data_IF_220012677186
#
_entry.id   IF_220012677186
#
_cell.length_a   1.000
_cell.length_b   1.000
_cell.length_c   1.000
_cell.angle_alpha   90.00
_cell.angle_beta   90.00
_cell.angle_gamma   90.00
#
_symmetry.space_group_name_H-M   'P 1'
#
loop_
_entity.id
_entity.type
_entity.pdbx_description
1 polymer ?
#
# COMPACT_ATOMS: atom_id res chain seq x y z
N UNK A 1 -3.61 -13.61 10.75
CA UNK A 1 -2.81 -13.40 12.30
C UNK A 1 -2.31 -15.27 12.98
N UNK A 2 -2.30 -15.91 12.09
CA UNK A 2 -2.41 -17.23 12.76
C UNK A 2 -1.00 -18.13 12.51
N UNK A 3 -0.04 -17.29 11.65
CA UNK A 3 1.41 -17.62 10.92
C UNK A 3 2.79 -17.14 12.26
N UNK A 4 2.51 -15.83 12.35
CA UNK A 4 3.41 -15.12 13.72
C UNK A 4 3.95 -15.82 15.11
N UNK A 5 2.98 -16.67 15.50
CA UNK A 5 2.54 -17.62 17.10
C UNK A 5 3.87 -18.77 17.11
N UNK A 6 4.29 -19.23 15.97
CA UNK A 6 4.93 -20.62 16.08
C UNK A 6 6.59 -20.49 16.08
N UNK A 7 6.99 -18.78 15.91
CA UNK A 7 8.61 -18.81 15.16
C UNK A 7 9.11 -18.28 17.26
N UNK A 8 8.02 -17.76 17.97
CA UNK A 8 8.72 -17.29 19.25
C UNK A 8 8.68 -18.66 20.88
N UNK A 9 8.23 -19.60 19.85
CA UNK A 9 8.33 -21.04 20.97
C UNK A 9 9.66 -21.83 20.86
N UNK A 10 10.32 -21.43 19.61
CA UNK A 10 11.93 -22.00 19.58
C UNK A 10 13.01 -21.10 19.44
N UNK A 11 13.08 -20.32 20.33
CA UNK A 11 13.94 -19.53 20.90
C UNK A 11 14.46 -19.79 22.57
N UNK A 12 14.98 -20.89 23.07
CA UNK A 12 15.06 -20.75 25.02
C UNK A 12 16.70 -20.60 24.48
N UNK A 13 16.86 -19.45 24.81
CA UNK A 13 18.37 -18.99 25.26
C UNK A 13 19.26 -20.40 26.03
N UNK A 14 18.59 -20.98 26.96
CA UNK A 14 19.15 -21.94 27.55
C UNK A 14 19.25 -23.42 26.84
N UNK A 15 18.81 -23.97 25.77
CA UNK A 15 19.06 -24.67 25.14
C UNK A 15 20.27 -25.14 24.49
N UNK A 16 21.28 -25.77 25.82
CA UNK A 16 22.54 -26.17 25.11
C UNK A 16 22.68 -27.15 23.86
N UNK A 17 21.06 -27.92 23.37
CA UNK A 17 21.59 -28.91 22.44
C UNK A 17 21.70 -28.61 20.61
N UNK A 18 22.05 -27.36 20.53
CA UNK A 18 22.26 -26.64 19.18
C UNK A 18 23.82 -27.02 18.28
N UNK A 19 24.81 -27.49 18.75
CA UNK A 19 26.16 -27.81 18.42
C UNK A 19 25.90 -29.07 17.27
N UNK A 20 25.44 -30.00 17.74
CA UNK A 20 25.04 -30.91 16.94
C UNK A 20 24.10 -31.06 15.31
N UNK A 21 23.39 -30.23 15.62
CA UNK A 21 22.49 -30.06 14.35
C UNK A 21 22.92 -29.29 12.91
N UNK A 22 24.35 -28.41 13.33
CA UNK A 22 25.05 -27.80 12.59
C UNK A 22 26.28 -28.85 11.50
N UNK A 23 26.44 -29.52 12.36
CA UNK A 23 27.51 -30.63 11.57
C UNK A 23 27.19 -31.88 10.55
N UNK A 24 25.49 -31.65 10.49
CA UNK A 24 24.94 -32.81 9.95
C UNK A 24 24.58 -32.04 8.44
N UNK A 25 24.00 -30.89 8.80
CA UNK A 25 23.82 -29.87 7.31
C UNK A 25 25.20 -29.75 6.56
N UNK A 26 26.64 -29.95 6.90
CA UNK A 26 27.65 -29.92 5.75
C UNK A 26 27.83 -30.56 5.13
N UNK A 27 27.99 -32.08 4.80
CA UNK A 27 27.97 -33.40 3.98
C UNK A 27 27.43 -33.22 3.16
N UNK A 28 26.17 -32.79 2.91
CA UNK A 28 25.06 -32.80 1.74
C UNK A 28 25.07 -31.65 0.51
N UNK A 29 26.23 -31.20 0.37
CA UNK A 29 26.26 -30.13 -0.62
C UNK A 29 27.51 -30.28 -1.34
N UNK A 30 28.33 -31.31 -1.36
CA UNK A 30 29.43 -31.00 -2.11
C UNK A 30 29.03 -30.95 -3.80
N UNK A 31 28.37 -30.65 -4.26
CA UNK A 31 28.01 -30.67 -5.77
C UNK A 31 27.46 -29.79 -6.63
N UNK A 32 27.38 -28.10 -5.93
CA UNK A 32 26.77 -26.93 -6.67
C UNK A 32 27.38 -25.94 -6.24
N UNK A 33 28.45 -25.44 -7.10
CA UNK A 33 29.33 -24.17 -6.93
C UNK A 33 28.45 -22.80 -7.30
N UNK A 34 27.59 -22.91 -7.42
CA UNK A 34 26.51 -21.67 -7.50
C UNK A 34 25.90 -21.12 -6.30
N UNK A 35 25.83 -22.41 -5.46
CA UNK A 35 25.13 -21.39 -3.96
C UNK A 35 26.15 -21.24 -3.18
N UNK A 36 27.27 -21.11 -3.03
CA UNK A 36 28.66 -21.10 -2.15
C UNK A 36 28.61 -19.63 -1.81
N UNK A 37 28.77 -18.82 -2.56
CA UNK A 37 28.90 -17.53 -2.94
C UNK A 37 27.60 -16.25 -1.98
N UNK A 38 26.38 -16.99 -1.84
CA UNK A 38 25.29 -16.69 -1.49
C UNK A 38 25.83 -16.81 0.27
N UNK A 39 26.04 -18.03 0.29
CA UNK A 39 26.46 -18.85 2.10
C UNK A 39 27.31 -17.87 2.57
N UNK A 40 28.64 -17.49 2.24
CA UNK A 40 29.71 -16.98 2.93
C UNK A 40 29.61 -15.58 3.20
N UNK A 41 28.54 -14.66 2.29
CA UNK A 41 27.75 -13.25 2.33
C UNK A 41 27.13 -13.63 3.77
N UNK A 42 26.11 -14.30 3.65
CA UNK A 42 25.71 -14.51 5.51
C UNK A 42 26.08 -14.38 6.20
N UNK A 43 26.94 -15.56 6.42
CA UNK A 43 27.90 -15.93 8.13
C UNK A 43 28.87 -14.21 8.30
N UNK A 44 29.23 -13.82 7.19
CA UNK A 44 29.83 -12.46 7.67
C UNK A 44 29.20 -11.78 8.40
N UNK A 45 27.66 -11.43 8.14
CA UNK A 45 26.92 -10.12 8.30
C UNK A 45 26.12 -11.29 9.99
N UNK A 46 26.27 -12.12 10.33
CA UNK A 46 25.85 -12.44 11.54
C UNK A 46 27.19 -12.10 12.36
N UNK A 47 28.32 -12.47 12.38
CA UNK A 47 29.35 -12.30 13.20
C UNK A 47 29.67 -10.93 13.29
N UNK A 48 29.75 -9.82 12.97
CA UNK A 48 29.64 -8.31 12.71
C UNK A 48 28.37 -7.72 14.10
N UNK A 49 27.37 -8.59 13.62
CA UNK A 49 26.47 -8.04 14.73
C UNK A 49 26.41 -8.58 15.82
N UNK A 50 27.31 -10.00 17.13
CA UNK A 50 27.36 -9.83 17.73
C UNK A 50 28.68 -9.56 18.51
N UNK A 51 29.32 -8.78 17.82
CA UNK A 51 30.59 -7.96 18.04
C UNK A 51 29.98 -6.53 18.99
N UNK A 52 28.98 -6.40 18.92
CA UNK A 52 28.74 -5.04 19.21
C UNK A 52 28.07 -4.33 20.34
N UNK A 53 27.89 -5.66 21.04
CA UNK A 53 26.71 -6.29 22.35
C UNK A 53 27.76 -6.15 23.79
N UNK A 54 29.20 -6.30 23.33
CA UNK A 54 29.88 -6.67 25.16
C UNK A 54 31.18 -5.14 24.85
N UNK A 55 30.50 -4.10 24.42
CA UNK A 55 31.46 -2.83 24.52
C UNK A 55 30.45 -1.86 25.65
N UNK A 56 30.27 -2.20 26.59
CA UNK A 56 29.32 -1.28 27.54
C UNK A 56 29.81 0.13 27.90
N UNK A 57 29.63 1.12 27.04
CA UNK A 57 29.56 2.78 27.56
C UNK A 57 28.76 2.67 28.30
N UNK A 58 29.20 2.85 29.35
CA UNK A 58 28.38 3.87 30.41
C UNK A 58 28.45 5.49 30.49
N UNK A 59 27.71 6.27 29.88
CA UNK A 59 27.71 7.50 29.87
C UNK A 59 26.72 8.37 30.61
N UNK A 60 26.90 8.25 31.93
CA UNK A 60 26.77 9.65 32.49
C UNK A 60 25.23 10.85 32.47
N UNK A 61 24.47 10.04 33.72
CA UNK A 61 23.67 10.67 34.07
C UNK A 61 23.38 11.92 34.69
N UNK A 62 23.32 13.06 34.18
CA UNK A 62 23.70 14.19 35.05
C UNK A 62 21.61 15.09 34.54
N UNK A 63 20.66 14.93 35.75
CA UNK A 63 19.57 14.83 36.21
C UNK A 63 19.61 16.71 36.40
N UNK A 64 18.79 16.70 35.43
CA UNK A 64 18.17 18.74 35.19
C UNK A 64 16.62 18.72 36.48
N UNK A 65 16.36 19.43 37.34
CA UNK A 65 15.25 19.05 37.87
C UNK A 65 14.86 20.16 36.91
N UNK A 66 13.55 20.33 36.35
CA UNK A 66 12.66 21.55 35.85
C UNK A 66 11.67 21.20 36.22
N UNK A 67 11.23 21.91 36.67
CA UNK A 67 9.54 22.43 37.70
C UNK A 67 8.22 21.44 36.92
N UNK A 68 6.91 21.38 37.92
CA UNK A 68 6.13 21.29 37.09
C UNK A 68 5.08 22.12 36.48
N UNK A 69 4.93 22.29 35.31
CA UNK A 69 3.75 23.36 34.83
C UNK A 69 2.26 22.47 35.29
N UNK A 70 1.25 22.51 36.00
CA UNK A 70 -0.23 22.72 36.29
C UNK A 70 -0.85 21.82 34.89
N UNK A 71 -1.62 20.68 35.68
CA UNK A 71 -2.29 19.98 34.78
C UNK A 71 -3.59 20.75 34.66
N UNK A 72 -4.31 21.22 33.27
CA UNK A 72 -5.71 21.31 33.39
C UNK A 72 -6.51 20.16 32.80
N UNK A 73 -7.57 19.97 33.51
CA UNK A 73 -8.61 18.86 33.72
C UNK A 73 -9.11 19.13 32.54
N UNK A 74 -9.24 18.19 31.37
CA UNK A 74 -9.41 18.22 30.07
C UNK A 74 -11.05 17.25 30.38
N UNK A 75 -12.38 17.41 30.34
CA UNK A 75 -13.31 16.74 30.78
C UNK A 75 -13.92 15.25 29.91
N UNK A 76 -13.86 14.51 30.53
CA UNK A 76 -14.20 12.87 30.33
C UNK A 76 -16.12 13.52 29.60
N UNK A 77 -15.84 13.34 28.14
CA UNK A 77 -17.15 12.95 27.45
C UNK A 77 -17.74 11.81 27.66
N UNK A 78 -18.48 11.12 28.28
CA UNK A 78 -18.86 9.84 28.36
C UNK A 78 -20.21 9.75 27.35
N UNK A 79 -19.54 8.95 26.05
CA UNK A 79 -20.67 8.30 25.29
C UNK A 79 -21.11 7.55 25.20
N UNK A 80 -22.44 7.28 25.92
CA UNK A 80 -23.75 6.47 25.77
C UNK A 80 -23.34 5.27 24.59
N UNK A 81 -23.29 4.19 24.97
CA UNK A 81 -23.00 2.78 23.76
C UNK A 81 -24.72 2.88 23.59
N UNK A 82 -24.95 3.01 21.92
CA UNK A 82 -26.28 2.55 22.00
C UNK A 82 -26.28 0.65 21.56
N UNK A 83 -26.17 -0.19 22.25
CA UNK A 83 -26.12 -1.62 21.94
C UNK A 83 -27.39 -1.70 20.71
N UNK A 84 -26.84 -2.16 19.39
CA UNK A 84 -27.77 -2.48 18.74
C UNK A 84 -27.92 -4.59 18.72
N UNK A 85 -28.88 -4.75 19.38
CA UNK A 85 -28.57 -6.54 19.47
C UNK A 85 -29.29 -6.79 17.91
N UNK A 86 -28.46 -7.45 17.38
CA UNK A 86 -29.11 -8.13 16.22
C UNK A 86 -29.31 -10.16 16.14
N UNK A 87 -30.44 -9.91 16.73
CA UNK A 87 -31.03 -11.40 16.87
C UNK A 87 -30.87 -12.35 16.12
N UNK A 88 -30.26 -13.28 15.79
CA UNK A 88 -30.21 -14.33 14.94
C UNK A 88 -31.07 -15.70 14.39
N UNK A 89 -32.66 -14.73 14.28
CA UNK A 89 -33.74 -15.66 13.41
C UNK A 89 -33.83 -14.70 12.18
N UNK A 90 -33.42 -14.30 11.67
CA UNK A 90 -33.57 -13.71 10.28
C UNK A 90 -32.90 -13.90 9.32
N UNK A 91 -32.70 -15.66 9.31
CA UNK A 91 -31.26 -16.31 8.23
C UNK A 91 -31.95 -17.88 7.53
N UNK A 92 -33.49 -17.78 7.41
CA UNK A 92 -33.94 -19.45 7.19
C UNK A 92 -35.41 -18.91 6.07
N UNK A 93 -35.33 -18.15 5.28
CA UNK A 93 -35.69 -17.40 4.04
C UNK A 93 -35.89 -16.58 2.87
N UNK A 94 -34.58 -17.50 2.44
CA UNK A 94 -34.32 -17.24 0.96
C UNK A 94 -33.90 -18.79 0.15
N UNK A 95 -34.42 -19.66 0.17
CA UNK A 95 -35.14 -20.80 -0.81
C UNK A 95 -36.05 -21.18 -1.19
N UNK A 96 -36.32 -20.17 -1.60
CA UNK A 96 -37.86 -20.24 -3.13
C UNK A 96 -37.53 -20.25 -4.07
N UNK A 97 -36.94 -21.50 -4.84
CA UNK A 97 -37.48 -21.56 -6.32
C UNK A 97 -37.97 -20.89 -7.35
N UNK A 98 -37.86 -20.27 -7.93
CA UNK A 98 -38.35 -19.41 -9.24
C UNK A 98 -38.28 -19.74 -10.32
N UNK A 99 -38.45 -20.58 -11.08
CA UNK A 99 -38.14 -20.53 -12.64
C UNK A 99 -39.04 -19.42 -13.17
N UNK A 100 -37.85 -18.47 -13.35
CA UNK A 100 -37.85 -17.05 -14.25
C UNK A 100 -37.72 -17.63 -15.69
N UNK A 101 -38.42 -18.41 -16.44
CA UNK A 101 -38.65 -18.32 -18.12
C UNK A 101 -39.15 -16.77 -18.38
N UNK A 102 -38.32 -16.02 -18.34
CA UNK A 102 -38.38 -14.33 -18.45
C UNK A 102 -38.42 -14.34 -20.51
N UNK A 103 -39.34 -13.93 -20.95
CA UNK A 103 -39.64 -13.96 -22.51
C UNK A 103 -38.50 -13.03 -22.95
N UNK A 104 -38.02 -12.98 -23.99
CA UNK A 104 -36.82 -12.48 -24.81
C UNK A 104 -37.73 -10.59 -24.46
N UNK A 105 -36.99 -9.58 -23.37
CA UNK A 105 -37.67 -8.26 -24.09
C UNK A 105 -37.28 -7.73 -25.18
N UNK A 106 -38.78 -7.29 -26.31
CA UNK A 106 -38.64 -6.15 -26.87
C UNK A 106 -37.87 -5.24 -26.24
N UNK A 107 -36.63 -5.28 -27.66
CA UNK A 107 -35.54 -3.54 -27.34
C UNK A 107 -36.75 -2.63 -27.70
N UNK A 108 -36.43 -1.63 -26.76
CA UNK A 108 -37.23 -0.17 -27.10
C UNK A 108 -36.24 0.69 -28.10
N UNK A 109 -37.35 1.09 -29.41
CA UNK A 109 -37.06 1.85 -29.99
C UNK A 109 -35.83 2.58 -29.57
N UNK A 110 -34.78 3.34 -30.86
CA UNK A 110 -33.79 4.03 -30.10
C UNK A 110 -33.66 5.56 -29.87
N UNK A 111 -34.33 6.10 -28.71
CA UNK A 111 -34.32 7.25 -27.95
C UNK A 111 -34.04 8.23 -29.08
N UNK A 112 -34.35 9.58 -29.75
CA UNK A 112 -33.60 10.23 -30.42
C UNK A 112 -33.22 11.57 -28.98
N UNK A 113 -31.82 11.91 -29.49
CA UNK A 113 -31.40 12.73 -28.85
C UNK A 113 -31.74 14.77 -28.57
N UNK A 114 -32.68 14.31 -27.37
CA UNK A 114 -33.11 15.49 -27.24
C UNK A 114 -32.42 16.57 -26.89
N UNK A 115 -32.56 17.77 -27.50
CA UNK A 115 -31.62 18.83 -27.60
C UNK A 115 -31.75 19.33 -25.87
N UNK A 116 -30.74 19.61 -25.63
CA UNK A 116 -30.08 19.80 -24.35
C UNK A 116 -29.74 21.55 -24.08
N UNK A 117 -30.96 21.96 -23.48
CA UNK A 117 -31.08 23.39 -23.30
C UNK A 117 -29.76 23.49 -22.39
N UNK A 118 -28.61 24.22 -22.94
CA UNK A 118 -27.73 24.79 -22.35
C UNK A 118 -27.88 26.30 -21.58
N UNK A 119 -27.87 25.67 -20.60
CA UNK A 119 -28.15 26.71 -18.88
C UNK A 119 -26.72 27.48 -19.19
N UNK A 120 -26.93 28.44 -20.10
CA UNK A 120 -25.69 29.18 -19.71
C UNK A 120 -25.21 30.18 -17.98
N UNK A 121 -25.02 29.19 -17.26
CA UNK A 121 -24.59 29.35 -15.84
C UNK A 121 -23.71 31.01 -16.14
N UNK A 122 -23.80 32.12 -15.93
CA UNK A 122 -22.62 33.16 -16.10
C UNK A 122 -21.58 33.30 -14.71
N UNK A 123 -20.22 32.52 -14.96
CA UNK A 123 -19.19 32.21 -14.40
C UNK A 123 -18.95 33.59 -14.80
N UNK A 124 -18.67 34.15 -13.29
CA UNK A 124 -17.97 35.58 -12.81
C UNK A 124 -16.29 35.10 -13.41
N UNK A 125 -16.06 35.44 -14.33
CA UNK A 125 -14.28 35.34 -14.12
C UNK A 125 -13.58 36.20 -13.32
N UNK A 126 -13.44 35.68 -12.71
CA UNK A 126 -12.19 35.83 -11.42
C UNK A 126 -11.33 35.25 -12.63
N UNK A 127 -10.41 36.42 -12.69
CA UNK A 127 -9.01 35.90 -13.29
C UNK A 127 -8.55 34.42 -12.80
N UNK A 128 -8.27 33.87 -13.79
CA UNK A 128 -7.74 32.21 -13.61
C UNK A 128 -6.47 32.56 -12.82
N UNK A 129 -6.42 32.09 -11.42
CA UNK A 129 -5.36 32.07 -10.69
C UNK A 129 -4.38 30.75 -11.56
N UNK A 130 -3.29 31.80 -11.93
CA UNK A 130 -2.03 30.62 -12.04
C UNK A 130 -2.19 29.16 -11.91
N UNK A 131 -2.64 28.26 -12.54
CA UNK A 131 -3.17 27.11 -12.51
C UNK A 131 -1.55 26.46 -12.48
N UNK A 132 -0.19 27.17 -13.19
CA UNK A 132 1.28 26.76 -13.28
C UNK A 132 2.24 26.38 -12.12
N UNK A 133 1.32 26.91 -11.10
CA UNK A 133 2.05 26.85 -9.85
C UNK A 133 2.14 25.66 -9.38
N UNK A 134 1.38 24.63 -9.62
CA UNK A 134 1.21 23.02 -8.93
C UNK A 134 1.96 22.00 -9.51
N UNK A 135 3.39 22.38 -9.85
CA UNK A 135 4.37 21.54 -9.79
C UNK A 135 4.57 20.27 -8.91
N UNK A 136 3.89 19.00 -9.28
CA UNK A 136 4.57 17.55 -8.77
C UNK A 136 6.19 17.50 -8.61
N UNK A 137 7.17 17.68 -7.62
CA UNK A 137 8.56 17.17 -7.87
C UNK A 137 8.93 15.92 -8.68
N UNK A 138 9.46 15.84 -9.96
CA UNK A 138 9.66 14.82 -10.48
C UNK A 138 10.27 13.44 -10.20
N UNK A 139 11.04 13.43 -9.04
CA UNK A 139 12.15 12.52 -8.26
C UNK A 139 12.28 13.14 -7.32
N UNK A 140 11.79 12.16 -6.36
CA UNK A 140 12.12 12.22 -4.50
C UNK A 140 13.48 11.46 -4.40
N UNK A 141 14.19 11.71 -3.89
CA UNK A 141 15.33 11.36 -3.14
C UNK A 141 14.47 9.88 -1.97
N UNK A 142 13.42 10.07 -1.53
CA UNK A 142 13.28 9.34 -0.15
C UNK A 142 11.35 9.57 0.00
N UNK A 143 11.25 8.17 0.29
CA UNK A 143 9.39 8.41 0.45
C UNK A 143 8.82 9.65 1.57
N UNK A 144 9.53 9.54 2.27
CA UNK A 144 8.81 11.11 3.54
C UNK A 144 8.60 12.05 2.72
N UNK A 145 9.62 12.53 1.62
CA UNK A 145 9.05 14.04 0.97
C UNK A 145 7.91 13.41 0.04
N UNK A 146 7.56 12.21 -0.71
CA UNK A 146 6.34 11.99 -1.19
C UNK A 146 5.24 12.38 -0.35
N UNK A 147 5.10 12.10 0.72
CA UNK A 147 4.35 11.82 2.30
C UNK A 147 4.13 13.12 2.50
N UNK A 148 5.06 13.93 2.68
CA UNK A 148 4.88 15.35 3.15
C UNK A 148 4.32 16.20 1.66
N UNK A 149 4.69 16.20 0.40
CA UNK A 149 3.99 16.60 -0.50
C UNK A 149 2.66 16.48 -0.54
N UNK A 150 2.25 15.18 -0.64
CA UNK A 150 1.11 15.32 -0.24
C UNK A 150 0.21 15.31 0.55
N UNK A 151 0.44 15.76 1.54
CA UNK A 151 0.01 16.07 2.55
C UNK A 151 0.24 17.47 2.95
N UNK A 152 0.97 18.36 2.44
CA UNK A 152 2.08 19.97 2.39
C UNK A 152 2.47 20.13 3.79
N UNK A 153 3.27 19.08 3.95
CA UNK A 153 4.22 18.86 5.52
C UNK A 153 5.32 19.92 5.11
N UNK A 154 6.12 20.02 6.07
CA UNK A 154 7.58 20.96 6.38
C UNK A 154 7.85 21.50 5.12
N UNK A 155 8.81 21.62 4.49
CA UNK A 155 9.00 22.64 3.08
C UNK A 155 8.10 22.38 1.97
N UNK A 156 7.01 21.44 1.97
CA UNK A 156 5.73 21.46 1.13
C UNK A 156 4.55 22.14 1.73
N UNK A 157 4.77 22.49 2.49
CA UNK A 157 3.73 23.39 3.30
C UNK A 157 3.13 24.59 2.18
N UNK A 158 1.35 24.48 1.91
CA UNK A 158 1.18 25.25 1.09
C UNK A 158 0.12 25.86 1.54
N UNK A 159 -0.82 26.45 0.84
CA UNK A 159 -2.04 26.90 1.37
C UNK A 159 -3.10 26.18 1.27
N UNK A 160 -3.05 25.33 0.36
CA UNK A 160 -4.11 24.01 -0.10
C UNK A 160 -4.18 22.64 0.28
N UNK A 161 -3.13 22.73 1.24
CA UNK A 161 -2.71 21.65 1.88
C UNK A 161 -2.21 20.09 1.34
N UNK A 162 -1.41 20.24 0.57
CA UNK A 162 -0.76 19.86 -0.71
C UNK A 162 -1.80 19.49 -1.78
N UNK A 163 -0.86 18.66 -2.00
CA UNK A 163 -1.43 17.48 -3.14
C UNK A 163 -3.06 16.66 -3.08
N UNK A 164 -3.24 16.76 -1.74
CA UNK A 164 -4.44 16.19 -1.21
C UNK A 164 -6.15 17.11 -0.87
N UNK A 165 -5.40 18.62 -0.54
CA UNK A 165 -6.04 19.58 -0.30
C UNK A 165 -6.39 20.04 -2.04
N UNK A 166 -5.17 20.45 -2.82
CA UNK A 166 -5.59 20.68 -4.08
C UNK A 166 -6.66 19.78 -4.74
N UNK A 167 -6.44 18.62 -4.59
CA UNK A 167 -7.19 17.17 -4.99
C UNK A 167 -8.49 17.54 -4.28
N UNK A 168 -9.31 18.02 -3.61
CA UNK A 168 -10.08 17.80 -2.39
C UNK A 168 -10.80 19.13 -3.15
N UNK A 169 -10.35 20.09 -3.39
CA UNK A 169 -10.55 22.00 -4.02
C UNK A 169 -10.53 22.01 -5.55
N UNK A 170 -9.74 21.65 -5.97
CA UNK A 170 -9.97 21.69 -7.55
C UNK A 170 -10.37 19.98 -8.19
N UNK A 171 -10.22 19.34 -7.77
CA UNK A 171 -10.95 17.84 -8.21
C UNK A 171 -9.44 17.81 -9.84
N UNK A 172 -10.08 17.30 -10.70
CA UNK A 172 -9.46 16.84 -11.59
C UNK A 172 -8.72 17.95 -12.73
N UNK A 173 -9.34 18.81 -12.42
CA UNK A 173 -8.60 20.33 -13.05
C UNK A 173 -7.20 20.30 -13.06
N UNK A 174 -6.65 20.61 -11.30
CA UNK A 174 -5.55 20.99 -11.32
C UNK A 174 -4.22 19.93 -12.07
N UNK A 175 -5.01 18.59 -12.02
CA UNK A 175 -4.05 17.65 -12.49
C UNK A 175 -4.12 17.61 -14.42
N UNK A 176 -4.45 18.61 -14.94
CA UNK A 176 -4.57 18.57 -16.30
C UNK A 176 -3.08 18.88 -16.39
N UNK A 177 -1.63 19.67 -15.54
CA UNK A 177 -0.60 19.94 -15.78
C UNK A 177 0.44 18.91 -15.52
N UNK A 178 -0.43 18.14 -14.89
CA UNK A 178 1.15 17.00 -14.17
C UNK A 178 1.21 15.90 -15.35
N UNK A 179 2.15 15.14 -15.12
CA UNK A 179 2.40 13.60 -15.84
C UNK A 179 1.72 12.63 -15.11
N UNK A 180 0.69 12.17 -16.09
CA UNK A 180 -0.53 11.55 -15.86
C UNK A 180 0.02 10.05 -15.21
N UNK A 181 0.97 10.05 -15.01
CA UNK A 181 1.10 8.34 -14.34
C UNK A 181 2.09 8.93 -12.79
N UNK A 182 2.41 9.73 -12.39
CA UNK A 182 3.16 10.71 -11.11
C UNK A 182 2.18 10.20 -10.34
N UNK A 183 1.17 11.69 -10.87
CA UNK A 183 0.07 10.99 -9.78
C UNK A 183 -0.72 10.15 -9.67
N UNK A 184 -0.90 9.16 -10.07
CA UNK A 184 -1.54 8.07 -9.86
C UNK A 184 -0.55 7.21 -8.97
N UNK A 185 0.92 6.98 -9.38
CA UNK A 185 1.72 6.14 -8.74
C UNK A 185 1.97 6.82 -6.91
N UNK A 186 1.76 8.04 -6.98
CA UNK A 186 1.76 8.33 -5.76
C UNK A 186 0.90 8.55 -4.55
N UNK A 187 -0.56 8.27 -5.54
CA UNK A 187 -1.98 7.99 -4.68
C UNK A 187 -1.74 6.84 -4.38
N UNK A 188 -1.49 5.90 -5.30
CA UNK A 188 -1.50 4.04 -4.88
C UNK A 188 -0.61 3.90 -3.41
N UNK A 189 0.75 4.96 -3.40
CA UNK A 189 1.53 4.30 -2.57
C UNK A 189 1.21 4.83 -1.30
N UNK A 190 0.62 6.44 -1.37
CA UNK A 190 -0.04 6.73 -0.01
C UNK A 190 -1.29 5.93 0.51
N UNK A 191 -1.93 5.67 -0.74
CA UNK A 191 -3.12 4.59 0.17
C UNK A 191 -2.76 3.49 0.25
N UNK A 192 -1.43 2.40 -0.16
CA UNK A 192 -0.82 1.52 0.27
C UNK A 192 -0.40 2.15 1.79
N UNK A 193 0.27 3.04 2.24
CA UNK A 193 0.84 3.13 3.56
C UNK A 193 -0.26 3.29 4.75
N UNK A 194 -1.51 3.71 4.02
CA UNK A 194 -2.70 3.76 5.38
C UNK A 194 -3.31 3.05 5.29
N UNK A 195 -3.38 1.82 4.05
CA UNK A 195 -3.70 0.52 4.46
C UNK A 195 -3.14 0.04 5.46
N UNK A 196 -1.92 -0.09 5.27
CA UNK A 196 -0.50 -0.72 6.05
C UNK A 196 -1.06 -0.22 7.46
N UNK A 197 -1.00 1.29 7.69
CA UNK A 197 -0.88 1.80 8.95
C UNK A 197 -2.78 1.16 9.62
N UNK A 198 -3.09 0.98 8.93
CA UNK A 198 -4.69 0.24 9.46
C UNK A 198 -4.67 -0.87 10.22
N UNK A 199 -3.92 -1.98 8.98
CA UNK A 199 -3.46 -3.33 9.68
C UNK A 199 -2.31 -3.45 10.47
N UNK A 200 -1.49 -2.55 10.83
CA UNK A 200 -0.29 -3.10 11.60
C UNK A 200 -0.53 -2.39 13.05
N UNK A 201 -1.31 -0.98 13.33
CA UNK A 201 -1.52 -0.09 13.69
C UNK A 201 -0.67 0.61 14.44
N UNK A 202 0.40 1.18 13.28
CA UNK A 202 1.61 1.55 13.69
C UNK A 202 1.35 3.39 12.98
N UNK A 203 2.53 4.12 12.59
CA UNK A 203 2.64 5.21 12.31
C UNK A 203 2.85 5.21 10.99
N UNK A 204 3.03 6.31 10.49
CA UNK A 204 3.52 6.55 8.58
C UNK A 204 4.50 6.20 8.97
N UNK A 205 5.70 6.74 9.80
CA UNK A 205 7.10 7.33 9.69
C UNK A 205 7.64 5.50 9.58
N UNK A 206 7.02 4.71 10.35
CA UNK A 206 7.95 3.34 10.65
C UNK A 206 7.73 2.72 9.20
N UNK A 207 6.50 2.84 8.75
CA UNK A 207 5.92 2.25 7.69
C UNK A 207 6.85 2.64 6.27
N UNK A 208 7.10 3.75 5.90
CA UNK A 208 7.76 4.77 5.16
C UNK A 208 9.27 4.25 5.21
N UNK A 209 9.71 4.52 6.56
CA UNK A 209 11.28 3.72 7.09
C UNK A 209 11.23 2.42 5.83
N UNK A 210 10.48 1.28 6.39
CA UNK A 210 11.04 0.25 6.02
C UNK A 210 10.54 0.23 4.30
N UNK A 211 9.75 1.11 3.60
CA UNK A 211 9.54 0.95 2.07
C UNK A 211 10.52 1.94 1.45
N UNK A 212 11.57 2.91 2.31
CA UNK A 212 11.99 3.49 1.60
C UNK A 212 13.59 2.97 1.36
N UNK A 213 14.02 1.30 2.15
CA UNK A 213 15.06 0.60 1.56
C UNK A 213 14.83 0.46 0.64
N UNK A 214 13.28 -0.30 0.05
CA UNK A 214 13.04 -0.64 -1.43
C UNK A 214 13.01 0.29 -2.05
N UNK A 215 12.37 1.50 -2.17
CA UNK A 215 12.53 2.64 -2.68
C UNK A 215 13.82 2.38 -3.72
N UNK A 216 15.27 3.14 -2.39
CA UNK A 216 16.51 3.39 -2.86
C UNK A 216 16.84 1.57 -3.55
N UNK A 217 16.70 0.84 -3.10
CA UNK A 217 17.02 -0.47 -4.30
C UNK A 217 16.89 -0.59 -5.28
N UNK A 218 15.32 0.33 -5.91
CA UNK A 218 14.76 0.53 -7.14
C UNK A 218 15.13 1.40 -7.42
N UNK A 219 16.32 2.19 -7.33
CA UNK A 219 16.84 3.44 -8.12
C UNK A 219 15.60 4.42 -8.00
N UNK A 220 14.52 4.91 -6.82
CA UNK A 220 13.94 5.50 -6.34
C UNK A 220 12.90 6.08 -7.31
N UNK A 221 12.24 4.73 -7.70
CA UNK A 221 11.60 5.20 -8.65
C UNK A 221 10.30 4.15 -7.78
N UNK A 222 8.86 4.90 -7.87
CA UNK A 222 7.52 5.08 -7.09
C UNK A 222 7.14 3.92 -8.39
N UNK A 223 7.06 4.14 -9.12
CA UNK A 223 6.45 3.17 -10.41
C UNK A 223 6.81 1.36 -10.03
N UNK A 224 7.98 1.35 -9.56
CA UNK A 224 8.74 0.11 -9.68
C UNK A 224 8.57 -0.58 -8.48
N UNK A 225 8.40 0.17 -7.33
CA UNK A 225 7.98 0.03 -6.12
C UNK A 225 6.60 -0.39 -5.82
N UNK A 226 5.77 0.40 -6.15
CA UNK A 226 4.30 0.25 -6.40
C UNK A 226 4.53 -1.33 -6.73
N UNK A 227 5.13 -1.76 -8.39
CA UNK A 227 4.61 -2.92 -8.46
C UNK A 227 5.33 -4.11 -7.61
N UNK A 228 6.56 -3.83 -6.77
CA UNK A 228 7.16 -4.68 -5.79
C UNK A 228 5.93 -5.12 -5.21
N UNK A 229 5.45 -3.76 -4.62
CA UNK A 229 4.92 -3.94 -3.84
C UNK A 229 3.33 -4.80 -3.86
N UNK A 230 2.93 -4.79 -5.00
CA UNK A 230 1.54 -5.51 -5.72
C UNK A 230 2.00 -6.72 -5.46
N UNK A 231 3.35 -7.20 -6.04
CA UNK A 231 3.74 -8.96 -6.30
C UNK A 231 3.60 -9.20 -4.91
N UNK A 232 3.90 -8.71 -3.51
CA UNK A 232 3.91 -8.49 -2.12
C UNK A 232 2.61 -8.72 -1.90
N UNK A 233 1.62 -8.58 -2.23
CA UNK A 233 0.28 -8.13 -2.04
C UNK A 233 0.09 -7.18 -0.62
N UNK A 234 0.98 -6.82 -0.81
CA UNK A 234 0.61 -5.78 0.28
C UNK A 234 -0.33 -4.10 -0.27
N UNK A 235 -0.35 -4.15 -1.68
CA UNK A 235 -1.56 -3.03 -2.69
C UNK A 235 -2.10 -4.18 -3.76
N UNK A 236 -3.41 -3.89 -3.40
CA UNK A 236 -4.41 -4.10 -4.58
C UNK A 236 -3.91 -3.65 -5.73
N UNK A 237 -3.82 -4.68 -6.96
CA UNK A 237 -3.54 -5.08 -8.33
C UNK A 237 -4.95 -4.40 -9.09
N UNK A 238 -5.04 -3.32 -9.47
CA UNK A 238 -6.50 -2.52 -10.14
C UNK A 238 -6.52 -3.59 -11.12
N UNK A 239 -7.70 -3.51 -11.23
CA UNK A 239 -8.53 -4.89 -12.90
C UNK A 239 -7.86 -4.11 -14.02
N UNK A 240 -7.30 -5.22 -14.74
CA UNK A 240 -6.70 -4.23 -16.01
C UNK A 240 -7.67 -3.64 -16.57
N UNK A 241 -7.72 -2.58 -16.65
CA UNK A 241 -8.25 -1.49 -17.46
C UNK A 241 -8.46 -1.47 -18.90
N UNK A 242 -9.43 -2.23 -19.43
CA UNK A 242 -10.14 -2.23 -20.84
C UNK A 242 -9.29 -3.13 -21.25
N UNK A 243 -9.13 -4.43 -20.58
CA UNK A 243 -8.78 -5.73 -21.50
C UNK A 243 -10.51 -6.20 -21.93
N UNK A 244 -10.84 -6.35 -23.19
CA UNK A 244 -11.86 -5.64 -23.98
C UNK A 244 -12.44 -7.06 -23.96
N UNK A 245 -13.38 -7.63 -23.56
CA UNK A 245 -13.84 -8.65 -23.23
C UNK A 245 -13.26 -9.79 -24.85
N UNK A 246 -13.35 -9.15 -25.59
CA UNK A 246 -11.73 -9.35 -27.02
C UNK A 246 -10.69 -9.82 -26.85
N UNK A 247 -10.24 -8.85 -26.12
CA UNK A 247 -8.94 -9.27 -26.25
C UNK A 247 -8.16 -10.68 -25.27
N UNK A 248 -9.52 -10.28 -23.86
CA UNK A 248 -9.75 -11.96 -22.68
C UNK A 248 -9.75 -13.21 -24.07
N UNK A 249 -10.98 -13.05 -24.91
CA UNK A 249 -11.30 -14.35 -25.71
C UNK A 249 -10.32 -14.76 -26.89
N UNK A 250 -9.67 -13.09 -27.19
CA UNK A 250 -8.65 -13.49 -27.93
C UNK A 250 -7.41 -14.49 -27.22
N UNK A 251 -7.25 -14.10 -26.44
CA UNK A 251 -6.13 -15.24 -25.45
C UNK A 251 -6.72 -16.23 -25.61
N UNK A 252 -7.69 -16.24 -24.94
CA UNK A 252 -8.68 -17.75 -24.60
C UNK A 252 -8.50 -18.88 -25.86
N UNK A 253 -8.65 -18.42 -26.97
CA UNK A 253 -9.28 -18.93 -28.65
C UNK A 253 -7.39 -19.19 -28.66
N UNK A 254 -6.32 -18.43 -28.24
CA UNK A 254 -5.29 -19.06 -28.83
C UNK A 254 -4.46 -19.89 -27.87
N UNK A 255 -4.77 -20.42 -26.91
CA UNK A 255 -4.44 -21.02 -25.84
C UNK A 255 -5.35 -22.48 -26.34
N UNK A 256 -6.59 -22.91 -26.75
CA UNK A 256 -7.04 -23.38 -27.10
C UNK A 256 -7.05 -23.93 -28.28
N UNK A 257 -6.00 -23.20 -29.43
CA UNK A 257 -5.44 -24.14 -30.53
C UNK A 257 -3.76 -24.49 -30.38
N UNK A 258 -3.65 -24.37 -29.29
CA UNK A 258 -1.74 -24.73 -29.26
C UNK A 258 -2.22 -26.35 -27.99
N UNK A 259 -3.09 -26.39 -27.13
CA UNK A 259 -3.48 -27.95 -26.74
C UNK A 259 -3.72 -28.77 -27.50
N UNK A 260 -4.24 -28.35 -28.52
CA UNK A 260 -4.90 -29.70 -29.44
C UNK A 260 -4.39 -30.13 -30.92
N UNK A 261 -2.50 -29.92 -30.53
CA UNK A 261 -1.89 -30.36 -31.25
C UNK A 261 -1.76 -31.96 -31.54
N UNK A 262 -1.44 -32.48 -33.04
CA UNK A 262 -2.35 -33.91 -32.78
C UNK A 262 -1.24 -35.07 -32.84
N UNK A 263 -1.53 -35.50 -31.51
CA UNK A 263 -0.72 -37.20 -31.04
C UNK A 263 -0.60 -37.39 -32.56
N UNK A 264 0.45 -37.95 -33.10
CA UNK A 264 0.38 -38.93 -33.82
C UNK A 264 0.90 -40.38 -33.39
#
# INVERSE_FOLDING_TARGET
MMQQCFLDRLWDPKSTTLPNLLLMASTSCRNQPRLREETEKAVGFALVRTGQQLLGFEEGSEENPVSPARASPCRHGTATGAGIDITEEDVDEILREGDCSSPPAERPPPKMPSPKATRVVGTHNSKPEDHRQYQLQVRHSCLQDIWDEWFGLGRFADSFGGIAGCNQLHKNKWRLHLKGDLYSCNKRLIEGVQHQMKVQKCQPESILAEWDVLFKNMNCSVGNLVKSLQHQKLLKVGKPRGASKQAIQKQRQQQQTEAGGPSQ
#
